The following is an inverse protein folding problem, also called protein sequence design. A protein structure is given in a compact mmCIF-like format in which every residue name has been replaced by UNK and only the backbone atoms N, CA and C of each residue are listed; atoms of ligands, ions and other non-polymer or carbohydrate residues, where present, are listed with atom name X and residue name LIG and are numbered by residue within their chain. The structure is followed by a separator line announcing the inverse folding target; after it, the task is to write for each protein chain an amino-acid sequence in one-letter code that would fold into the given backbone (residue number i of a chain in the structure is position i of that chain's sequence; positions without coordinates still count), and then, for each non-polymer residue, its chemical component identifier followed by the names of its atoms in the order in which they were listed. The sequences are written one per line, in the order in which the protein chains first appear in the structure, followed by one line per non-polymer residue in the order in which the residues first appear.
data_IF_893479855095
#
_entry.id   IF_893479855095
#
_cell.length_a   1.000
_cell.length_b   1.000
_cell.length_c   1.000
_cell.angle_alpha   90.00
_cell.angle_beta   90.00
_cell.angle_gamma   90.00
#
_symmetry.space_group_name_H-M   'P 1'
#
loop_
_entity.id
_entity.type
_entity.pdbx_description
1 polymer ?
#
# COMPACT_ATOMS: atom_id res chain seq x y z
N UNK A 1 -13.24 -1.01 -25.98
CA UNK A 1 -14.32 -1.84 -25.81
C UNK A 1 -13.77 -2.78 -24.44
N UNK A 2 -13.60 -2.54 -23.16
CA UNK A 2 -13.46 -3.08 -21.87
C UNK A 2 -14.01 -4.71 -22.01
N UNK A 3 -13.11 -5.54 -22.10
CA UNK A 3 -13.52 -7.34 -22.09
C UNK A 3 -13.98 -7.58 -20.76
N UNK A 4 -15.00 -7.99 -20.57
CA UNK A 4 -15.88 -8.47 -19.07
C UNK A 4 -15.99 -9.71 -19.11
N UNK A 5 -15.60 -9.90 -18.06
CA UNK A 5 -15.74 -11.56 -17.21
C UNK A 5 -14.47 -12.47 -17.75
N UNK A 6 -13.85 -12.49 -16.27
CA UNK A 6 -13.91 -13.82 -16.11
C UNK A 6 -14.05 -13.37 -14.06
N UNK A 7 -15.21 -14.46 -13.85
CA UNK A 7 -15.53 -14.40 -12.42
C UNK A 7 -15.16 -15.52 -12.28
N UNK A 8 -13.86 -15.64 -11.80
CA UNK A 8 -13.10 -16.95 -11.09
C UNK A 8 -13.70 -16.96 -9.62
N UNK A 9 -14.66 -17.63 -9.20
CA UNK A 9 -14.38 -18.35 -7.92
C UNK A 9 -13.43 -18.25 -7.00
N UNK A 10 -13.18 -17.18 -6.46
CA UNK A 10 -11.73 -16.92 -5.65
C UNK A 10 -12.40 -17.80 -4.10
N UNK A 11 -11.82 -18.49 -3.61
CA UNK A 11 -11.48 -19.15 -2.55
C UNK A 11 -10.87 -18.42 -1.73
N UNK A 12 -11.26 -18.35 -0.37
CA UNK A 12 -11.47 -17.40 1.05
C UNK A 12 -9.75 -17.47 1.13
N UNK A 13 -8.35 -17.41 0.75
CA UNK A 13 -7.48 -17.55 0.79
C UNK A 13 -6.26 -16.78 -0.32
N UNK A 14 -6.78 -16.08 -0.90
CA UNK A 14 -6.08 -15.13 -2.12
C UNK A 14 -5.68 -13.96 -1.03
N UNK A 15 -5.10 -13.96 -0.41
CA UNK A 15 -4.62 -12.53 0.26
C UNK A 15 -3.77 -12.04 -1.00
N UNK A 16 -3.63 -11.15 -1.00
CA UNK A 16 -3.03 -9.67 -2.47
C UNK A 16 -1.96 -9.48 -1.48
N UNK A 17 -0.91 -10.09 -1.81
CA UNK A 17 0.68 -10.47 -1.61
C UNK A 17 1.98 -9.45 -2.47
N UNK A 18 2.44 -8.75 -1.37
CA UNK A 18 3.72 -7.83 -1.70
C UNK A 18 4.20 -8.71 -3.61
N UNK A 19 4.30 -9.54 -3.70
CA UNK A 19 4.98 -10.07 -5.09
C UNK A 19 3.55 -9.95 -6.14
N UNK A 20 2.23 -9.46 -5.79
CA UNK A 20 0.94 -9.22 -6.95
C UNK A 20 1.37 -7.69 -6.95
N UNK A 21 1.61 -7.42 -6.46
CA UNK A 21 1.86 -5.49 -6.63
C UNK A 21 3.47 -5.30 -7.36
N UNK A 22 4.37 -5.83 -6.59
CA UNK A 22 5.73 -5.66 -7.59
C UNK A 22 5.29 -6.02 -8.92
N UNK A 23 4.52 -7.34 -9.02
CA UNK A 23 3.90 -7.77 -10.64
C UNK A 23 3.44 -6.82 -11.36
N UNK A 24 1.82 -6.35 -10.65
CA UNK A 24 1.73 -4.76 -11.32
C UNK A 24 2.25 -3.81 -11.35
N UNK A 25 3.02 -3.75 -10.59
CA UNK A 25 3.60 -2.15 -11.12
C UNK A 25 4.95 -2.77 -12.45
N UNK A 26 5.36 -3.78 -12.26
CA UNK A 26 6.32 -4.53 -13.57
C UNK A 26 5.37 -4.00 -14.95
N UNK A 27 3.99 -4.41 -14.56
CA UNK A 27 2.87 -4.70 -15.69
C UNK A 27 2.57 -3.19 -16.33
N UNK A 28 2.56 -2.37 -15.67
CA UNK A 28 1.74 -0.64 -15.74
C UNK A 28 3.72 -0.28 -16.42
N UNK A 29 4.38 -0.83 -15.97
CA UNK A 29 5.72 0.04 -16.51
C UNK A 29 6.07 -0.21 -18.12
N UNK A 30 5.75 -1.75 -18.26
CA UNK A 30 5.69 -2.37 -19.74
C UNK A 30 4.36 -1.73 -20.27
N UNK A 31 3.37 -1.53 -19.67
CA UNK A 31 2.34 -0.93 -20.95
C UNK A 31 2.52 0.23 -20.95
N UNK A 32 2.72 1.36 -20.10
CA UNK A 32 2.99 2.93 -19.91
C UNK A 32 4.49 2.94 -21.32
N UNK A 33 5.26 1.94 -21.14
CA UNK A 33 6.32 2.12 -22.28
C UNK A 33 5.96 1.80 -23.31
N UNK A 34 5.39 0.83 -23.47
CA UNK A 34 4.57 -0.07 -25.03
C UNK A 34 3.81 1.58 -25.80
N UNK A 35 3.19 1.52 -24.73
CA UNK A 35 2.53 3.07 -25.40
C UNK A 35 3.21 3.89 -25.63
N UNK A 36 4.54 4.08 -24.77
CA UNK A 36 5.18 5.70 -25.12
C UNK A 36 5.58 5.26 -26.87
N UNK A 37 5.90 4.10 -27.18
CA UNK A 37 6.62 3.07 -28.45
C UNK A 37 5.75 3.31 -29.41
N UNK A 38 4.41 2.99 -29.51
CA UNK A 38 3.12 3.47 -30.40
C UNK A 38 3.15 4.88 -30.81
N UNK A 39 3.07 5.82 -29.50
CA UNK A 39 3.07 7.01 -30.08
C UNK A 39 3.77 7.94 -30.82
N UNK A 40 5.51 7.60 -30.64
CA UNK A 40 6.55 7.92 -31.48
C UNK A 40 6.87 7.09 -32.56
N UNK A 41 6.43 6.03 -33.01
CA UNK A 41 6.15 5.38 -34.17
C UNK A 41 5.00 5.99 -35.25
N UNK A 42 4.65 6.31 -34.54
CA UNK A 42 3.43 7.28 -35.57
C UNK A 42 4.36 8.09 -36.36
N UNK A 43 5.16 8.58 -35.77
CA UNK A 43 6.47 9.68 -37.05
C UNK A 43 7.09 8.72 -37.99
N UNK A 44 7.16 9.24 -39.41
CA UNK A 44 8.48 9.08 -40.20
C UNK A 44 9.56 8.51 -39.68
N UNK A 45 9.90 9.12 -38.94
CA UNK A 45 11.53 9.08 -38.08
C UNK A 45 11.35 8.39 -36.72
N UNK A 46 10.71 7.40 -36.28
CA UNK A 46 10.48 7.30 -34.95
C UNK A 46 11.42 6.33 -34.08
N UNK A 47 12.07 5.69 -35.54
CA UNK A 47 12.98 4.91 -35.02
C UNK A 47 14.61 5.71 -34.46
N UNK A 48 14.49 6.64 -35.11
CA UNK A 48 15.32 7.55 -34.88
C UNK A 48 15.52 8.38 -33.57
N UNK A 49 14.21 8.99 -33.00
CA UNK A 49 14.17 9.52 -31.81
C UNK A 49 14.07 8.12 -30.67
N UNK A 50 13.99 7.00 -30.98
CA UNK A 50 13.63 6.01 -29.75
C UNK A 50 14.81 5.99 -29.03
N UNK A 51 14.80 6.50 -28.07
CA UNK A 51 15.82 6.75 -26.38
C UNK A 51 15.93 5.11 -26.28
N UNK A 52 17.49 5.20 -26.49
CA UNK A 52 17.94 3.27 -25.86
C UNK A 52 16.95 3.22 -24.25
N UNK A 53 16.13 1.83 -24.43
CA UNK A 53 15.69 0.93 -23.51
C UNK A 53 16.06 1.21 -22.12
N UNK A 54 15.51 2.54 -21.54
CA UNK A 54 15.86 2.92 -20.19
C UNK A 54 15.17 2.06 -19.31
N UNK A 55 13.74 1.10 -19.76
CA UNK A 55 13.35 0.51 -19.19
C UNK A 55 12.84 -0.86 -19.63
N UNK A 56 14.31 -1.85 -19.60
CA UNK A 56 14.15 -3.32 -20.01
C UNK A 56 13.71 -3.84 -18.46
N UNK A 57 13.74 -4.93 -18.63
CA UNK A 57 13.30 -5.95 -17.53
C UNK A 57 14.33 -5.83 -16.24
N UNK A 58 15.68 -5.26 -16.66
CA UNK A 58 16.93 -5.20 -15.47
C UNK A 58 17.13 -3.81 -15.13
N UNK A 59 16.43 -3.11 -16.13
CA UNK A 59 16.42 -1.48 -15.20
C UNK A 59 15.00 -1.01 -14.44
N UNK A 60 13.91 -1.88 -14.86
CA UNK A 60 12.60 -1.75 -14.28
C UNK A 60 13.24 -2.15 -12.51
N UNK A 61 13.92 -3.66 -12.70
CA UNK A 61 14.12 -3.95 -11.23
C UNK A 61 15.45 -3.52 -10.89
N UNK A 62 16.18 -2.08 -11.41
CA UNK A 62 17.32 -1.26 -10.67
C UNK A 62 16.52 -0.38 -10.29
N UNK A 63 15.47 -0.06 -10.62
CA UNK A 63 15.02 1.12 -10.25
C UNK A 63 13.59 0.76 -9.17
N UNK A 64 12.98 -0.06 -9.02
CA UNK A 64 12.50 -0.93 -7.55
C UNK A 64 13.21 -1.69 -6.77
N UNK A 65 14.84 -2.10 -6.43
CA UNK A 65 15.53 -2.04 -5.83
C UNK A 65 15.58 -1.16 -4.57
N UNK A 66 15.37 0.02 -4.81
CA UNK A 66 15.68 0.96 -3.92
C UNK A 66 14.15 0.80 -2.62
N UNK A 67 13.39 0.78 -3.58
CA UNK A 67 11.71 0.15 -2.81
C UNK A 67 11.47 -0.84 -2.63
N UNK A 68 12.29 -1.74 -2.84
CA UNK A 68 11.79 -3.34 -2.19
C UNK A 68 12.39 -3.11 -0.42
N UNK A 69 12.69 -2.64 0.45
CA UNK A 69 13.19 -2.62 1.54
C UNK A 69 11.50 -1.70 2.13
N UNK A 70 11.21 -0.91 1.57
CA UNK A 70 9.73 -0.82 1.90
C UNK A 70 8.69 -1.65 1.90
N UNK A 71 8.43 -1.89 0.20
CA UNK A 71 7.77 -3.60 -0.30
C UNK A 71 7.65 -4.09 0.33
N UNK A 72 8.69 -4.95 1.35
CA UNK A 72 9.09 -6.04 2.60
C UNK A 72 8.54 -5.50 3.59
N UNK A 73 8.23 -4.44 3.84
CA UNK A 73 7.75 -4.51 5.61
C UNK A 73 6.26 -4.19 5.75
N UNK A 74 5.53 -4.14 4.05
CA UNK A 74 3.93 -3.82 4.20
C UNK A 74 3.17 -5.23 4.25
N UNK A 75 2.40 -4.83 4.94
CA UNK A 75 1.11 -5.60 5.43
C UNK A 75 0.19 -5.75 3.93
N UNK A 76 -0.30 -7.94 3.84
CA UNK A 76 -0.80 -7.44 2.59
C UNK A 76 -2.23 -6.48 2.23
N UNK A 77 -2.45 -6.11 3.32
CA UNK A 77 -3.94 -5.22 3.48
C UNK A 77 -3.42 -4.06 2.55
N UNK A 78 -2.14 -3.36 3.14
CA UNK A 78 -1.49 -2.26 2.52
C UNK A 78 -0.91 -1.93 1.26
N UNK A 79 -0.74 -3.24 0.55
CA UNK A 79 -0.07 -3.91 -0.61
C UNK A 79 -1.47 -3.52 -1.77
N UNK A 80 -2.95 -4.06 -0.99
CA UNK A 80 -3.71 -3.69 -1.77
C UNK A 80 -4.70 -2.45 -1.96
N UNK A 81 -4.47 -1.81 -0.88
CA UNK A 81 -4.89 -0.19 -0.70
C UNK A 81 -4.15 0.63 -2.01
N UNK A 82 -2.24 -0.25 -1.77
CA UNK A 82 -1.86 0.81 -2.83
C UNK A 82 -2.10 0.28 -4.40
N UNK A 83 -2.22 -0.95 -4.55
CA UNK A 83 -2.76 -1.42 -5.89
C UNK A 83 -3.81 -0.69 -6.40
N UNK A 84 -5.25 -0.57 -5.49
CA UNK A 84 -6.21 0.34 -5.64
C UNK A 84 -6.36 1.59 -5.78
N UNK A 85 -5.43 2.36 -5.19
CA UNK A 85 -4.69 3.47 -5.57
C UNK A 85 -4.21 4.25 -6.41
N UNK A 86 -3.15 3.08 -7.34
CA UNK A 86 -2.89 3.42 -8.56
C UNK A 86 -3.16 3.02 -9.50
N UNK A 87 -4.49 2.53 -9.59
CA UNK A 87 -5.33 1.76 -10.88
C UNK A 87 -5.99 3.36 -10.62
N UNK A 88 -6.43 3.50 -9.82
CA UNK A 88 -6.89 5.17 -9.59
C UNK A 88 -6.04 6.61 -10.31
N UNK A 89 -4.89 6.36 -9.38
CA UNK A 89 -3.96 7.35 -10.26
C UNK A 89 -3.09 7.00 -11.78
N UNK A 90 -3.33 6.13 -11.80
CA UNK A 90 -2.94 5.85 -13.45
C UNK A 90 -3.38 5.47 -14.47
N UNK A 91 -3.64 6.34 -15.13
CA UNK A 91 -4.12 6.53 -16.90
C UNK A 91 -3.39 6.17 -17.61
N UNK A 92 -3.88 5.29 -19.01
CA UNK A 92 -3.06 5.34 -20.30
C UNK A 92 -2.24 6.23 -20.79
N UNK A 93 -2.23 7.52 -20.73
CA UNK A 93 -1.08 8.37 -20.68
C UNK A 93 0.06 8.56 -19.88
N UNK A 94 -0.25 7.66 -18.67
CA UNK A 94 0.44 8.05 -17.42
C UNK A 94 2.09 7.61 -17.76
N UNK A 95 3.38 8.58 -17.56
CA UNK A 95 4.53 8.29 -18.23
C UNK A 95 5.23 7.45 -17.12
N UNK A 96 6.17 6.76 -17.04
CA UNK A 96 6.98 5.61 -16.75
C UNK A 96 7.44 6.36 -15.04
N UNK A 97 7.83 7.46 -15.01
CA UNK A 97 8.46 8.25 -14.59
C UNK A 97 7.60 8.74 -13.51
N UNK A 98 6.11 9.33 -13.90
CA UNK A 98 5.02 9.48 -12.93
C UNK A 98 4.82 8.09 -12.53
N UNK A 99 4.43 7.26 -12.92
CA UNK A 99 3.90 5.87 -11.97
C UNK A 99 5.04 5.57 -11.03
N UNK A 100 6.43 5.78 -11.08
CA UNK A 100 7.36 5.11 -10.06
C UNK A 100 7.54 6.43 -9.18
N UNK A 101 7.19 7.71 -9.65
CA UNK A 101 6.58 8.69 -8.33
C UNK A 101 5.67 8.53 -7.62
N UNK A 102 4.64 8.48 -7.80
CA UNK A 102 3.81 7.90 -7.78
C UNK A 102 3.47 6.66 -6.39
N UNK A 103 4.28 5.99 -7.23
CA UNK A 103 4.40 4.64 -6.41
C UNK A 103 5.63 5.17 -5.28
N UNK A 104 6.81 5.77 -4.76
CA UNK A 104 7.33 5.87 -4.28
C UNK A 104 6.35 7.14 -3.22
N UNK A 105 5.25 7.75 -3.68
CA UNK A 105 4.76 8.66 -2.46
C UNK A 105 3.58 7.90 -1.89
N UNK A 106 3.51 7.10 -2.75
CA UNK A 106 1.89 5.81 -1.76
C UNK A 106 2.72 5.25 -0.75
N UNK A 107 4.15 4.78 -1.02
CA UNK A 107 5.10 3.47 0.01
C UNK A 107 4.91 4.51 1.11
N UNK A 108 5.21 5.66 0.80
CA UNK A 108 5.97 6.46 2.08
C UNK A 108 4.17 7.20 2.71
N UNK A 109 3.68 7.37 2.28
CA UNK A 109 2.52 7.30 2.83
C UNK A 109 2.18 6.47 3.76
N UNK A 110 2.00 5.46 3.00
CA UNK A 110 1.26 3.71 4.01
C UNK A 110 1.71 3.48 4.89
N UNK A 111 3.58 3.51 4.97
CA UNK A 111 4.43 3.63 5.90
C UNK A 111 4.13 4.39 6.88
N UNK A 112 4.14 5.71 6.69
CA UNK A 112 3.55 6.92 7.84
C UNK A 112 2.12 6.34 8.44
N UNK A 113 1.28 5.82 7.78
CA UNK A 113 0.16 5.31 8.89
C UNK A 113 0.21 4.44 9.44
N UNK A 114 1.34 3.22 8.99
CA UNK A 114 1.92 2.34 9.44
C UNK A 114 1.99 2.15 11.15
N UNK A 115 3.04 3.50 11.31
CA UNK A 115 3.67 3.90 12.15
C UNK A 115 2.65 4.61 13.25
N UNK A 116 1.81 5.45 12.74
CA UNK A 116 0.71 6.24 13.60
C UNK A 116 -0.03 5.19 14.16
N UNK A 117 -0.75 4.15 13.47
CA UNK A 117 -1.37 3.15 13.92
C UNK A 117 -1.07 2.03 15.12
N UNK A 118 0.67 1.66 15.14
CA UNK A 118 0.99 1.13 15.65
C UNK A 118 1.30 1.85 17.12
N UNK A 119 1.84 3.26 17.09
CA UNK A 119 1.76 4.13 17.95
C UNK A 119 0.37 4.29 19.25
N UNK A 120 -0.76 4.57 18.02
CA UNK A 120 -2.31 4.33 18.92
C UNK A 120 -2.38 3.11 19.36
N UNK A 121 -2.00 2.02 18.98
CA UNK A 121 -2.34 0.56 19.68
C UNK A 121 -1.22 0.79 21.03
N UNK A 122 -0.27 1.21 20.64
CA UNK A 122 1.00 0.97 22.29
C UNK A 122 0.06 1.94 22.86
N UNK A 123 -0.38 2.99 23.03
CA UNK A 123 -0.88 3.95 23.60
C UNK A 123 -2.12 3.74 24.10
N UNK A 124 -2.99 3.42 23.69
CA UNK A 124 -4.19 2.41 24.00
C UNK A 124 -3.87 1.04 25.24
N UNK A 125 -3.03 0.53 25.12
CA UNK A 125 -2.17 -0.91 26.06
C UNK A 125 -1.86 0.04 27.08
N UNK A 126 -1.27 0.90 26.84
CA UNK A 126 -0.82 1.87 28.48
C UNK A 126 -1.87 2.17 29.36
N UNK A 127 -2.55 2.91 28.73
CA UNK A 127 -4.22 3.46 28.90
C UNK A 127 -4.81 2.13 29.93
N UNK A 128 -5.27 0.86 29.10
CA UNK A 128 -5.42 -0.26 29.93
C UNK A 128 -4.94 -0.49 30.89
N UNK A 129 -3.81 -0.34 31.10
CA UNK A 129 -3.09 -0.65 32.19
C UNK A 129 -3.01 0.08 33.30
N UNK A 130 -3.22 1.50 33.29
CA UNK A 130 -3.55 2.12 34.20
C UNK A 130 -4.92 2.41 34.38
N UNK A 131 -6.05 1.53 34.31
CA UNK A 131 -7.68 1.14 34.67
C UNK A 131 -7.79 0.21 35.57
N UNK A 132 -6.57 -0.68 35.92
CA UNK A 132 -6.68 -1.58 36.44
C UNK A 132 -6.23 -0.90 38.45
N UNK A 133 -7.35 -0.34 38.91
CA UNK A 133 -7.35 0.03 39.93
C UNK A 133 -8.95 -0.36 40.57
N UNK A 134 -9.21 -1.48 41.56
CA UNK A 134 -10.25 -2.54 41.89
C UNK A 134 -11.15 -1.13 42.43
N UNK A 135 -12.40 -1.23 42.88
CA UNK A 135 -13.06 -0.53 43.25
C UNK A 135 -13.85 -1.37 44.80
N UNK A 136 -12.95 -0.97 45.69
CA UNK A 136 -13.61 -1.88 47.23
C UNK A 136 -14.52 -0.86 47.38
N UNK A 137 -15.82 -2.13 47.36
CA UNK A 137 -17.21 -1.44 47.55
C UNK A 137 -17.65 -1.73 48.95
N UNK A 138 -18.07 -1.25 49.80
CA UNK A 138 -19.39 -1.11 50.65
C UNK A 138 -18.99 -1.69 51.95
N UNK A 139 -19.01 -1.81 53.03
CA UNK A 139 -19.03 -2.19 54.30
C UNK A 139 -20.33 -1.34 54.72
N UNK A 140 -21.59 -1.79 54.69
CA UNK A 140 -22.75 -1.31 55.55
C UNK A 140 -22.72 -2.54 56.73
N UNK A 141 -22.44 -1.45 57.99
CA UNK A 141 -23.16 -2.32 58.99
C UNK A 141 -23.07 -1.43 60.35
N UNK A 142 -24.73 -1.19 60.33
CA UNK A 142 -25.27 -1.68 61.82
C UNK A 142 -25.06 -0.96 63.15
N UNK A 143 -25.80 0.09 63.68
CA UNK A 143 -26.28 0.64 64.95
C UNK A 143 -25.15 0.59 66.07
N UNK A 144 -25.54 1.67 67.05
CA UNK A 144 -25.21 2.26 68.47
C UNK A 144 -24.07 1.95 68.86
N UNK A 145 -23.58 3.10 69.20
CA UNK A 145 -24.22 3.44 70.73
C UNK A 145 -24.19 5.64 71.13
N UNK A 146 -25.17 5.73 71.25
CA UNK A 146 -25.63 6.76 72.66
C UNK A 146 -24.90 6.55 73.47
N UNK A 147 -23.46 7.74 74.07
CA UNK A 147 -23.59 7.68 75.25
C UNK A 147 -23.97 9.54 75.56
N UNK A 148 -24.43 9.57 76.24
CA UNK A 148 -24.60 10.76 77.15
C UNK A 148 -24.24 10.92 78.44
#
# INVERSE_FOLDING_TARGET
MFLKNDSQKIGSDQSFTQRDLTRYIESLIKHSYHQERTNTSTTNYGWLTGKPSLYSALSIQAALSPLQPMLNKMTPESCAFIFMKMDNYVTETTSVADIMEILKKLLEEQLSLQLIGQNIKVAKRRQKKNIKIQPSILYCDSKLFIIS
#
